data_IF_499145618327
#
_entry.id   IF_499145618327
#
_cell.length_a   1.000
_cell.length_b   1.000
_cell.length_c   1.000
_cell.angle_alpha   90.00
_cell.angle_beta   90.00
_cell.angle_gamma   90.00
#
_symmetry.space_group_name_H-M   'P 1'
#
loop_
_entity.id
_entity.type
_entity.pdbx_description
1 polymer ?
#
# COMPACT_ATOMS: atom_id res chain seq x y z
N UNK A 1 -0.11 6.98 28.87
CA UNK A 1 0.07 7.77 28.04
C UNK A 1 0.86 6.93 26.84
N UNK A 2 0.90 7.80 25.44
CA UNK A 2 1.14 6.64 24.34
C UNK A 2 2.80 6.46 24.38
N UNK A 3 3.18 5.42 24.20
CA UNK A 3 4.61 4.97 23.74
C UNK A 3 4.92 4.47 22.60
N UNK A 4 3.95 4.07 21.66
CA UNK A 4 3.85 3.52 20.34
C UNK A 4 3.11 4.52 19.21
N UNK A 5 3.76 4.59 18.21
CA UNK A 5 2.44 4.46 16.89
C UNK A 5 2.67 3.58 15.87
N UNK A 6 1.85 3.29 15.33
CA UNK A 6 1.96 2.08 14.54
C UNK A 6 1.80 2.94 13.35
N UNK A 7 1.89 2.89 12.58
CA UNK A 7 1.79 3.31 10.57
C UNK A 7 1.05 2.54 9.43
N UNK A 8 -0.14 2.38 9.38
CA UNK A 8 0.19 1.89 7.35
C UNK A 8 0.91 2.43 6.73
N UNK A 9 1.56 1.86 5.78
CA UNK A 9 2.17 2.75 4.88
C UNK A 9 1.65 3.25 3.53
N UNK A 10 0.89 2.41 2.31
CA UNK A 10 0.13 2.45 1.37
C UNK A 10 -0.63 3.48 1.68
N UNK A 11 -0.58 4.96 1.10
CA UNK A 11 -1.68 5.75 1.31
C UNK A 11 -1.85 6.42 2.56
N UNK A 12 -0.89 6.12 3.49
CA UNK A 12 -1.25 7.08 4.77
C UNK A 12 0.53 7.45 4.91
N UNK A 13 1.57 6.67 4.72
CA UNK A 13 2.86 6.97 4.77
C UNK A 13 3.61 7.81 3.48
N UNK A 14 3.32 7.21 2.41
CA UNK A 14 3.90 7.26 1.00
C UNK A 14 2.10 7.03 -0.20
N UNK A 15 2.84 7.52 -1.44
CA UNK A 15 1.63 7.69 -2.35
C UNK A 15 1.42 6.62 -3.11
N UNK A 16 1.23 5.67 -3.13
CA UNK A 16 0.64 4.51 -3.82
C UNK A 16 0.22 4.91 -4.72
N UNK A 17 -0.55 5.23 -5.28
CA UNK A 17 -2.07 6.02 -5.62
C UNK A 17 -1.25 7.04 -7.09
N UNK A 18 -0.04 7.93 -6.69
CA UNK A 18 0.43 8.71 -7.11
C UNK A 18 1.64 7.91 -8.20
N UNK A 19 2.20 6.64 -7.15
CA UNK A 19 3.46 6.05 -7.65
C UNK A 19 2.75 5.82 -9.12
N UNK A 20 1.50 4.59 -8.84
CA UNK A 20 1.07 3.81 -9.74
C UNK A 20 0.30 5.00 -11.08
N UNK A 21 0.35 5.99 -10.94
CA UNK A 21 -0.46 7.19 -12.00
C UNK A 21 0.80 7.36 -12.90
N UNK A 22 2.04 7.91 -12.16
CA UNK A 22 3.26 8.30 -12.93
C UNK A 22 3.67 7.16 -13.32
N UNK A 23 3.88 5.48 -12.85
CA UNK A 23 4.60 4.81 -13.62
C UNK A 23 3.31 3.91 -14.99
N UNK A 24 2.44 4.58 -14.61
CA UNK A 24 1.18 4.17 -15.99
C UNK A 24 2.13 4.77 -16.77
N UNK A 25 1.56 6.33 -16.81
CA UNK A 25 1.70 7.20 -17.94
C UNK A 25 3.02 6.72 -18.50
N UNK A 26 4.34 6.28 -17.83
CA UNK A 26 5.83 5.74 -18.63
C UNK A 26 5.13 4.78 -19.42
N UNK A 27 4.49 3.44 -18.79
CA UNK A 27 4.30 2.18 -19.08
C UNK A 27 3.58 2.32 -20.40
N UNK A 28 2.51 3.42 -20.33
CA UNK A 28 1.88 3.45 -21.75
C UNK A 28 2.91 3.58 -23.17
N UNK A 29 3.20 4.90 -22.90
CA UNK A 29 3.92 5.60 -23.76
C UNK A 29 5.27 4.15 -24.47
N UNK A 30 5.64 3.18 -23.19
CA UNK A 30 6.27 1.91 -23.35
C UNK A 30 5.61 1.32 -24.33
N UNK A 31 4.39 0.54 -23.49
CA UNK A 31 3.83 -0.02 -24.45
C UNK A 31 3.73 0.15 -26.04
N UNK A 32 3.48 1.78 -26.33
CA UNK A 32 3.00 2.32 -27.67
C UNK A 32 4.53 1.70 -28.29
N UNK A 33 5.25 2.62 -27.47
CA UNK A 33 7.11 2.63 -28.64
C UNK A 33 7.12 1.14 -28.72
N UNK A 34 6.88 0.06 -28.00
CA UNK A 34 7.59 -1.77 -28.13
C UNK A 34 6.50 -2.06 -28.60
N UNK A 35 5.21 -1.63 -28.81
CA UNK A 35 4.50 -2.71 -29.51
C UNK A 35 2.99 -1.73 -30.36
N UNK A 36 4.06 -0.83 -31.60
CA UNK A 36 3.18 0.01 -32.10
C UNK A 36 1.91 -0.50 -32.81
N UNK A 37 1.13 -1.74 -32.75
CA UNK A 37 0.44 -2.28 -33.36
C UNK A 37 -1.11 -2.31 -32.01
N UNK A 38 -0.45 -2.05 -30.68
CA UNK A 38 -1.50 -1.19 -29.88
C UNK A 38 -2.15 0.11 -29.96
N UNK A 39 -3.57 0.37 -30.13
CA UNK A 39 -3.91 1.59 -30.96
C UNK A 39 -4.41 2.67 -30.14
N UNK A 40 -4.81 1.70 -28.83
CA UNK A 40 -4.90 2.86 -27.90
C UNK A 40 -4.19 2.30 -26.14
N UNK A 41 -2.99 3.18 -26.31
CA UNK A 41 -1.95 2.74 -24.97
C UNK A 41 -2.68 2.98 -23.74
N UNK A 42 -3.83 3.97 -23.81
CA UNK A 42 -4.14 4.72 -22.79
C UNK A 42 -5.36 3.39 -22.33
N UNK A 43 -6.34 2.47 -23.13
CA UNK A 43 -6.92 1.97 -22.58
C UNK A 43 -6.30 0.36 -22.30
N UNK A 44 -5.53 -0.05 -22.84
CA UNK A 44 -4.05 -0.94 -22.32
C UNK A 44 -3.84 -0.68 -21.09
N UNK A 45 -3.33 0.45 -20.60
CA UNK A 45 -2.88 0.82 -19.45
C UNK A 45 -4.50 0.82 -18.17
N UNK A 46 -5.40 1.02 -18.86
CA UNK A 46 -6.62 0.82 -18.06
C UNK A 46 -6.65 -0.72 -17.90
N UNK A 47 -7.17 -1.27 -18.56
CA UNK A 47 -7.51 -2.72 -18.50
C UNK A 47 -6.08 -3.55 -17.71
N UNK A 48 -5.16 -2.95 -17.90
CA UNK A 48 -4.17 -3.75 -17.32
C UNK A 48 -3.67 -3.41 -15.47
N UNK A 49 -4.26 -1.84 -15.30
CA UNK A 49 -4.37 -1.42 -13.78
C UNK A 49 -5.87 -2.17 -13.00
N UNK A 50 -6.95 -2.24 -13.75
CA UNK A 50 -8.26 -3.02 -13.82
C UNK A 50 -7.74 -4.54 -13.31
N UNK A 51 -7.17 -5.28 -13.99
CA UNK A 51 -6.56 -6.56 -13.51
C UNK A 51 -5.34 -6.59 -12.22
N UNK A 52 -4.27 -5.53 -12.32
CA UNK A 52 -3.68 -5.43 -10.82
C UNK A 52 -4.57 -5.99 -9.74
N UNK A 53 -5.50 -4.85 -9.75
CA UNK A 53 -6.30 -4.70 -8.80
C UNK A 53 -7.58 -5.36 -8.73
N UNK A 54 -7.36 -6.89 -9.14
CA UNK A 54 -8.19 -8.17 -9.15
C UNK A 54 -9.73 -7.88 -9.75
N UNK A 55 -10.65 -6.94 -10.48
CA UNK A 55 -11.50 -6.81 -11.04
C UNK A 55 -11.70 -7.22 -12.07
N UNK A 56 -10.77 -7.83 -13.05
CA UNK A 56 -11.07 -8.62 -14.15
C UNK A 56 -10.99 -10.49 -13.97
N UNK A 57 -10.89 -10.50 -12.84
CA UNK A 57 -11.22 -11.60 -12.31
C UNK A 57 -12.11 -13.03 -13.21
N UNK A 58 -13.34 -12.36 -13.12
CA UNK A 58 -14.17 -12.73 -13.74
C UNK A 58 -14.51 -13.25 -14.94
N UNK A 59 -13.38 -11.99 -15.51
CA UNK A 59 -13.35 -12.05 -17.37
C UNK A 59 -12.29 -12.99 -17.66
N UNK A 60 -10.70 -13.25 -16.82
CA UNK A 60 -10.23 -14.43 -17.46
C UNK A 60 -9.81 -15.36 -16.55
N UNK A 61 -10.54 -16.04 -15.53
CA UNK A 61 -10.70 -17.27 -15.40
C UNK A 61 -9.49 -17.92 -15.15
N UNK A 62 -8.46 -18.12 -16.72
CA UNK A 62 -7.43 -18.60 -16.67
C UNK A 62 -6.55 -18.03 -15.89
N UNK A 63 -6.74 -16.82 -15.96
CA UNK A 63 -5.24 -16.17 -14.82
C UNK A 63 -5.30 -16.60 -13.43
N UNK A 64 -7.12 -16.95 -12.90
CA UNK A 64 -7.04 -17.11 -11.51
C UNK A 64 -6.57 -18.12 -11.12
N UNK A 65 -6.10 -19.23 -11.57
CA UNK A 65 -5.09 -20.06 -10.62
C UNK A 65 -3.33 -19.98 -10.62
N UNK A 66 -3.19 -18.29 -11.30
CA UNK A 66 -1.57 -17.90 -11.52
C UNK A 66 -1.57 -16.46 -9.89
N UNK A 67 -3.01 -16.59 -9.09
CA UNK A 67 -2.83 -15.57 -8.24
C UNK A 67 -1.48 -16.24 -6.82
N UNK A 68 -1.25 -17.22 -6.53
CA UNK A 68 -0.80 -16.98 -5.97
C UNK A 68 0.65 -16.54 -5.83
N UNK A 69 1.33 -16.28 -7.67
CA UNK A 69 2.45 -16.22 -8.01
C UNK A 69 2.34 -14.13 -8.07
N UNK A 70 2.82 -13.75 -7.55
CA UNK A 70 1.89 -12.18 -8.38
C UNK A 70 2.71 -12.05 -9.34
N UNK A 71 3.72 -11.88 -9.99
CA UNK A 71 4.54 -11.84 -10.94
C UNK A 71 4.24 -12.69 -11.75
N UNK A 72 3.84 -14.07 -11.51
CA UNK A 72 3.38 -14.24 -13.02
C UNK A 72 1.61 -14.00 -13.19
N UNK A 73 0.77 -14.13 -12.60
CA UNK A 73 -0.01 -13.33 -12.32
C UNK A 73 -0.20 -12.42 -14.08
N UNK A 74 0.40 -11.27 -12.71
CA UNK A 74 0.79 -10.01 -13.75
C UNK A 74 1.47 -9.98 -15.25
N UNK A 75 2.70 -11.22 -15.49
CA UNK A 75 2.72 -11.00 -16.77
C UNK A 75 1.69 -12.26 -17.62
N UNK A 76 1.03 -12.99 -17.11
CA UNK A 76 0.40 -13.54 -18.13
C UNK A 76 -1.33 -12.19 -18.33
N UNK A 77 -1.77 -11.29 -17.54
CA UNK A 77 -2.23 -10.41 -17.74
C UNK A 77 -1.76 -9.59 -18.59
N UNK A 78 -0.27 -9.36 -18.86
CA UNK A 78 0.11 -8.85 -19.81
C UNK A 78 -0.07 -9.26 -21.29
N UNK A 79 0.18 -10.58 -21.37
CA UNK A 79 -0.15 -11.44 -22.42
C UNK A 79 -1.18 -11.46 -22.80
N UNK A 80 -2.55 -11.50 -22.00
CA UNK A 80 -3.42 -11.43 -22.29
C UNK A 80 -4.37 -10.27 -23.11
N UNK A 81 -3.91 -9.05 -22.44
CA UNK A 81 -4.73 -8.03 -22.87
C UNK A 81 -3.85 -7.42 -24.26
N UNK A 82 -2.14 -8.15 -24.51
CA UNK A 82 -1.53 -7.67 -25.71
C UNK A 82 -2.38 -8.99 -26.73
N UNK A 83 -2.94 -9.78 -26.21
CA UNK A 83 -3.43 -10.87 -27.32
C UNK A 83 -5.06 -10.55 -27.59
N UNK A 84 -5.63 -9.40 -27.26
CA UNK A 84 -6.93 -8.59 -27.33
C UNK A 84 -6.61 -7.94 -28.03
N UNK A 85 -5.17 -7.16 -28.66
CA UNK A 85 -4.81 -6.69 -29.18
C UNK A 85 -3.83 -6.97 -30.68
N UNK A 86 -4.58 -8.16 -30.84
CA UNK A 86 -3.72 -9.07 -31.75
C UNK A 86 -2.17 -9.13 -31.85
N UNK A 87 -1.48 -8.91 -30.78
CA UNK A 87 0.10 -9.29 -30.40
C UNK A 87 0.02 -10.44 -29.56
N UNK A 88 0.68 -11.69 -29.61
CA UNK A 88 1.08 -12.74 -29.20
C UNK A 88 2.77 -12.68 -29.09
N UNK A 89 3.32 -12.47 -27.40
CA UNK A 89 4.10 -12.25 -26.59
C UNK A 89 4.49 -13.45 -26.43
N UNK A 90 5.99 -13.98 -26.01
CA UNK A 90 5.98 -14.95 -25.14
C UNK A 90 6.36 -14.33 -23.63
N UNK A 91 7.07 -15.54 -22.74
CA UNK A 91 7.16 -15.56 -21.24
C UNK A 91 8.17 -13.95 -20.66
N UNK A 92 9.28 -13.99 -21.88
CA UNK A 92 10.24 -13.38 -21.68
C UNK A 92 10.11 -11.96 -21.87
N UNK A 93 8.84 -11.75 -23.08
CA UNK A 93 9.06 -10.42 -23.20
C UNK A 93 7.84 -9.52 -22.28
N UNK A 94 7.07 -10.48 -21.79
CA UNK A 94 6.06 -10.64 -20.50
C UNK A 94 6.15 -9.90 -19.08
N UNK A 95 8.13 -10.52 -19.03
CA UNK A 95 8.56 -10.02 -18.34
C UNK A 95 9.32 -8.86 -17.82
N UNK A 96 9.83 -8.05 -19.10
CA UNK A 96 10.40 -7.12 -19.73
C UNK A 96 9.51 -5.90 -19.42
N UNK A 97 8.21 -6.40 -19.83
CA UNK A 97 6.90 -5.10 -19.72
C UNK A 97 6.47 -4.94 -18.41
N UNK A 98 6.35 -6.34 -17.54
CA UNK A 98 6.26 -6.18 -15.88
C UNK A 98 7.16 -5.91 -15.08
N UNK A 99 8.69 -5.97 -15.74
CA UNK A 99 9.46 -5.56 -15.22
C UNK A 99 10.05 -3.85 -15.34
N UNK A 100 9.60 -3.64 -16.52
CA UNK A 100 9.22 -1.87 -16.67
C UNK A 100 8.69 -1.26 -15.71
N UNK A 101 7.45 -1.65 -15.76
CA UNK A 101 6.37 -1.24 -14.66
C UNK A 101 6.94 -1.09 -13.57
N UNK A 102 7.28 -2.45 -12.79
CA UNK A 102 7.37 -2.31 -11.48
C UNK A 102 8.56 -1.18 -11.05
N UNK A 103 9.75 -1.27 -11.75
CA UNK A 103 10.91 -0.31 -11.82
C UNK A 103 10.61 1.08 -11.63
N UNK A 104 9.35 1.51 -12.81
CA UNK A 104 8.83 3.09 -13.30
C UNK A 104 8.12 3.09 -11.35
N UNK A 105 7.42 2.56 -10.83
CA UNK A 105 6.49 2.51 -10.12
C UNK A 105 7.20 2.68 -8.95
N UNK A 106 8.79 1.73 -8.86
CA UNK A 106 9.38 2.35 -7.49
C UNK A 106 10.12 3.41 -7.74
N UNK A 107 10.16 3.94 -8.86
CA UNK A 107 11.05 5.41 -9.09
C UNK A 107 10.08 6.12 -8.61
N UNK A 108 8.61 6.23 -8.44
CA UNK A 108 7.92 7.17 -8.27
C UNK A 108 7.56 7.01 -6.58
N UNK A 109 7.69 5.91 -6.28
CA UNK A 109 6.97 5.72 -4.82
C UNK A 109 8.12 6.15 -3.80
N UNK A 110 7.19 7.60 -3.37
CA UNK A 110 8.14 8.03 -1.76
C UNK A 110 6.46 8.42 -0.77
N UNK A 111 7.60 8.85 0.22
CA UNK A 111 6.70 9.34 1.09
C UNK A 111 6.07 10.55 0.90
N UNK A 112 4.69 10.65 1.51
CA UNK A 112 3.87 12.21 1.30
C UNK A 112 4.72 13.61 1.72
N UNK A 113 4.82 14.44 1.48
CA UNK A 113 5.16 15.77 1.98
C UNK A 113 5.32 15.96 3.06
N UNK A 114 6.28 16.10 3.79
CA UNK A 114 6.74 16.02 5.26
C UNK A 114 6.33 15.03 6.29
N UNK A 115 6.04 13.92 5.51
CA UNK A 115 6.12 12.42 6.48
C UNK A 115 7.11 12.70 7.09
N UNK A 116 8.62 12.30 6.62
CA UNK A 116 9.85 12.05 6.70
C UNK A 116 10.38 13.19 8.17
N UNK A 117 10.07 14.92 7.93
CA UNK A 117 10.34 15.12 9.24
C UNK A 117 9.33 14.64 9.88
N UNK A 118 8.79 14.38 9.82
CA UNK A 118 7.53 13.98 11.04
C UNK A 118 7.75 12.87 11.79
N UNK A 119 7.97 11.56 11.20
CA UNK A 119 8.57 10.60 11.58
C UNK A 119 10.08 10.88 12.30
N UNK A 120 11.22 11.59 11.76
CA UNK A 120 11.91 11.65 12.44
C UNK A 120 11.58 12.43 14.36
N UNK A 121 10.52 13.82 14.10
CA UNK A 121 10.68 14.08 14.81
C UNK A 121 9.95 13.12 16.34
N UNK A 122 8.80 12.44 15.93
CA UNK A 122 7.85 11.82 16.66
C UNK A 122 9.17 10.34 16.76
N UNK A 123 10.11 9.60 16.51
CA UNK A 123 11.20 8.91 16.69
C UNK A 123 12.06 9.27 18.43
N UNK A 124 11.83 10.71 18.42
CA UNK A 124 12.64 10.94 19.60
C UNK A 124 11.62 10.90 20.95
N UNK A 125 10.27 10.41 20.73
CA UNK A 125 9.43 10.46 21.70
C UNK A 125 8.78 8.77 21.84
N UNK A 126 8.50 8.31 20.80
CA UNK A 126 7.84 7.27 20.50
C UNK A 126 8.54 6.11 19.74
N UNK A 127 8.37 4.99 20.21
CA UNK A 127 8.36 3.96 19.18
C UNK A 127 7.43 3.76 17.67
N UNK A 128 8.31 3.54 16.79
CA UNK A 128 7.22 3.70 15.17
C UNK A 128 7.21 2.29 14.94
N UNK A 129 5.90 1.61 14.67
CA UNK A 129 5.93 0.31 13.85
C UNK A 129 5.46 0.55 12.64
N UNK A 130 5.39 0.24 11.09
CA UNK A 130 4.98 -0.12 10.38
C UNK A 130 4.30 -1.62 9.93
N UNK A 131 3.00 -0.92 9.88
CA UNK A 131 2.14 -2.63 9.65
C UNK A 131 1.19 -2.33 8.01
N UNK A 132 2.03 -3.38 7.26
CA UNK A 132 1.50 -2.93 5.59
C UNK A 132 0.82 -4.34 5.34
N UNK A 133 -0.37 -4.49 4.97
CA UNK A 133 -1.26 -5.36 4.62
C UNK A 133 -0.68 -5.71 3.01
N UNK A 134 -0.23 -6.68 2.47
CA UNK A 134 -0.22 -7.31 0.89
C UNK A 134 0.99 -8.20 1.16
N UNK A 135 1.49 -8.65 -0.15
CA UNK A 135 1.94 -9.71 -0.21
C UNK A 135 3.74 -9.13 -0.11
N UNK A 136 4.36 -10.12 0.16
CA UNK A 136 5.82 -9.51 0.05
C UNK A 136 6.31 -9.35 -1.28
N UNK A 137 5.86 -9.77 -2.70
CA UNK A 137 6.39 -9.22 -3.42
C UNK A 137 6.05 -7.78 -4.07
N UNK A 138 4.77 -7.15 -3.39
CA UNK A 138 4.13 -5.70 -3.58
C UNK A 138 4.95 -4.96 -2.71
N UNK A 139 5.45 -5.33 -1.19
CA UNK A 139 5.67 -4.94 0.02
C UNK A 139 7.37 -4.74 0.18
N UNK A 140 7.81 -5.52 -0.40
CA UNK A 140 9.57 -5.73 0.20
C UNK A 140 9.99 -4.52 -0.70
N UNK A 141 9.45 -4.37 -2.17
CA UNK A 141 10.14 -3.44 -3.18
C UNK A 141 9.77 -1.98 -2.46
N UNK A 142 8.44 -1.97 -2.54
CA UNK A 142 8.17 -0.52 -1.72
C UNK A 142 9.33 -0.19 -0.20
N UNK A 143 9.51 -0.98 0.50
CA UNK A 143 9.91 -0.86 1.57
C UNK A 143 11.56 -0.36 1.83
N UNK A 144 12.22 -1.24 0.70
CA UNK A 144 13.06 -0.74 0.08
C UNK A 144 13.37 0.39 -0.55
N UNK A 145 12.41 0.55 -1.51
CA UNK A 145 12.59 1.87 -2.46
C UNK A 145 12.39 3.46 -1.14
N UNK A 146 11.72 3.32 -0.26
CA UNK A 146 11.35 4.12 1.03
C UNK A 146 12.94 3.84 2.32
N UNK A 147 13.56 3.43 1.90
CA UNK A 147 14.18 2.83 2.96
C UNK A 147 13.65 2.98 4.17
N UNK A 148 12.67 2.54 4.28
CA UNK A 148 11.59 2.10 5.65
C UNK A 148 12.36 1.95 7.23
N UNK A 149 13.09 1.35 6.83
CA UNK A 149 13.91 1.05 7.75
C UNK A 149 14.46 1.81 8.40
N UNK A 150 15.40 3.18 7.31
CA UNK A 150 15.38 3.66 8.22
C UNK A 150 14.94 5.00 9.15
N UNK A 151 13.56 4.97 9.20
CA UNK A 151 12.51 6.19 9.50
C UNK A 151 11.97 5.45 10.43
N UNK A 152 11.77 4.23 10.99
CA UNK A 152 11.31 3.53 11.69
C UNK A 152 11.54 2.35 13.03
N UNK A 153 11.30 1.84 13.58
CA UNK A 153 12.02 1.01 14.70
C UNK A 153 11.62 -0.25 14.07
N UNK A 154 10.56 -0.66 13.53
CA UNK A 154 10.09 -2.08 13.47
C UNK A 154 9.03 -2.17 12.20
N UNK A 155 8.88 -3.15 11.23
CA UNK A 155 8.13 -2.89 9.91
C UNK A 155 7.46 -4.48 10.06
N UNK A 156 5.92 -4.59 9.92
CA UNK A 156 5.51 -5.78 10.06
C UNK A 156 4.44 -6.09 8.45
N UNK A 157 5.18 -6.73 7.82
CA UNK A 157 4.27 -7.24 6.27
C UNK A 157 3.12 -8.11 6.62
N UNK A 158 2.14 -8.11 5.96
CA UNK A 158 1.00 -8.93 6.24
C UNK A 158 1.67 -10.27 5.55
N UNK A 159 1.92 -9.98 4.66
CA UNK A 159 2.41 -11.41 3.57
C UNK A 159 3.21 -12.63 4.65
N UNK A 160 3.80 -11.94 5.08
CA UNK A 160 4.33 -12.73 6.33
C UNK A 160 4.12 -13.21 7.28
N UNK A 161 2.78 -12.85 7.57
CA UNK A 161 2.12 -13.01 8.95
C UNK A 161 0.98 -14.12 8.88
N UNK A 162 0.58 -14.78 9.85
CA UNK A 162 -0.66 -15.70 9.58
C UNK A 162 -1.55 -14.98 8.85
N UNK A 163 -2.05 -13.60 9.79
CA UNK A 163 -3.18 -12.67 9.31
C UNK A 163 -2.56 -11.40 9.04
N UNK A 164 -3.58 -10.81 8.07
CA UNK A 164 -3.20 -9.53 7.79
C UNK A 164 -4.14 -8.52 8.62
N UNK A 165 -3.84 -6.99 8.78
CA UNK A 165 -5.41 -6.21 9.55
C UNK A 165 -6.55 -6.76 8.76
N UNK A 166 -7.49 -6.64 9.25
CA UNK A 166 -7.81 -6.28 10.46
C UNK A 166 -7.20 -7.17 11.56
N UNK A 167 -7.01 -8.01 11.59
CA UNK A 167 -6.77 -9.31 12.90
C UNK A 167 -5.76 -8.92 13.73
N UNK A 168 -6.48 -9.62 14.71
CA UNK A 168 -5.92 -9.10 16.10
C UNK A 168 -4.29 -9.89 16.36
N UNK A 169 -4.32 -10.64 15.65
CA UNK A 169 -2.75 -10.96 16.21
C UNK A 169 -1.27 -10.30 15.27
N UNK A 170 -1.78 -9.17 14.27
CA UNK A 170 -0.77 -8.82 13.65
C UNK A 170 -0.50 -7.60 14.82
N UNK A 171 -1.52 -6.70 15.30
CA UNK A 171 -1.83 -5.90 16.04
C UNK A 171 -1.18 -6.61 17.09
N UNK A 172 -0.88 -7.45 17.58
CA UNK A 172 -0.78 -7.62 19.01
C UNK A 172 0.88 -7.92 18.92
N UNK A 173 1.32 -8.38 17.25
CA UNK A 173 2.73 -8.51 17.53
C UNK A 173 3.28 -7.50 17.79
N UNK A 174 2.77 -6.13 16.64
CA UNK A 174 3.40 -4.67 16.88
C UNK A 174 3.34 -4.94 18.67
N UNK A 175 2.59 -4.76 19.11
CA UNK A 175 3.16 -4.35 20.58
C UNK A 175 3.53 -5.41 21.12
N UNK A 176 4.01 -6.29 20.87
CA UNK A 176 4.76 -7.45 21.17
C UNK A 176 6.41 -6.48 21.18
N UNK A 177 6.52 -6.36 19.96
CA UNK A 177 7.80 -5.82 19.83
C UNK A 177 8.29 -4.31 20.04
N UNK A 178 7.29 -3.60 20.66
CA UNK A 178 7.87 -2.74 21.53
C UNK A 178 7.70 -2.59 22.83
N UNK A 179 6.53 -3.86 23.58
CA UNK A 179 6.64 -4.28 24.69
C UNK A 179 5.51 -3.10 25.59
N UNK A 180 4.18 -3.13 24.88
CA UNK A 180 3.70 -2.02 25.97
C UNK A 180 2.17 -2.54 25.39
N UNK A 181 1.04 -1.70 26.27
CA UNK A 181 -0.40 -2.32 26.30
C UNK A 181 -0.65 -1.65 24.98
N UNK A 182 -2.34 -2.13 24.84
CA UNK A 182 -3.01 -1.50 24.04
C UNK A 182 -2.81 -0.30 23.80
N UNK A 183 -3.61 0.32 25.13
CA UNK A 183 -3.95 1.82 25.30
C UNK A 183 -2.89 2.87 25.21
N UNK A 184 -1.43 2.14 25.26
CA UNK A 184 -0.43 3.03 25.38
C UNK A 184 0.10 3.12 23.89
N UNK A 185 -0.89 2.77 22.89
CA UNK A 185 -0.46 2.76 21.40
C UNK A 185 -1.32 3.27 20.33
N UNK A 186 -1.25 4.14 19.55
CA UNK A 186 -2.00 5.14 18.44
C UNK A 186 -1.88 4.31 16.72
N UNK A 187 -2.55 3.95 16.27
CA UNK A 187 -2.52 3.03 14.97
C UNK A 187 -3.35 4.63 13.94
N UNK A 188 -2.48 4.71 12.96
CA UNK A 188 -2.74 5.79 12.03
C UNK A 188 -2.81 5.11 10.51
N UNK A 189 -4.09 4.98 9.80
CA UNK A 189 -4.42 4.31 8.40
C UNK A 189 -5.76 4.93 7.90
N UNK A 190 -5.59 4.19 6.70
CA UNK A 190 -6.49 4.95 5.50
C UNK A 190 -7.70 4.01 5.22
N UNK A 191 -7.30 3.08 5.85
CA UNK A 191 -8.39 1.42 6.02
C UNK A 191 -9.63 1.63 7.01
N UNK A 192 -10.82 2.36 6.45
CA UNK A 192 -11.55 1.83 7.83
C UNK A 192 -11.78 0.46 8.31
N UNK A 193 -11.77 -0.63 6.98
CA UNK A 193 -12.39 -1.83 7.82
C UNK A 193 -11.04 -2.29 8.05
N UNK A 194 -9.67 -2.13 7.55
CA UNK A 194 -8.46 -2.63 7.86
C UNK A 194 -7.95 -2.28 8.88
N UNK A 195 -7.49 -0.69 9.36
CA UNK A 195 -6.80 -0.06 10.12
C UNK A 195 -7.55 0.40 11.17
N UNK A 196 -8.98 1.32 10.77
CA UNK A 196 -9.18 1.88 12.13
C UNK A 196 -10.32 0.31 12.90
N UNK A 197 -11.27 -0.52 12.02
CA UNK A 197 -11.69 -1.59 12.80
C UNK A 197 -10.59 -2.28 13.69
N UNK A 198 -9.40 -2.81 13.46
CA UNK A 198 -8.34 -3.83 13.74
C UNK A 198 -7.72 -2.78 15.08
N UNK A 199 -7.46 -1.35 14.33
CA UNK A 199 -7.19 -1.03 16.26
C UNK A 199 -8.35 -0.66 17.32
N UNK A 200 -9.37 0.07 16.51
CA UNK A 200 -10.47 -0.31 17.38
C UNK A 200 -10.59 -1.68 18.49
N UNK A 201 -10.75 -2.48 17.67
CA UNK A 201 -10.85 -4.10 18.07
C UNK A 201 -9.80 -4.45 19.11
N UNK A 202 -8.27 -3.89 18.95
CA UNK A 202 -7.60 -4.15 19.57
C UNK A 202 -7.46 -3.38 20.68
N UNK A 203 -8.31 -2.45 21.10
CA UNK A 203 -8.04 -1.12 21.87
C UNK A 203 -7.23 -0.18 21.74
N UNK A 204 -6.34 0.13 20.77
CA UNK A 204 -5.69 0.72 20.36
C UNK A 204 -6.33 1.79 19.54
N UNK A 205 -6.03 3.41 20.19
CA UNK A 205 -6.41 4.28 19.61
C UNK A 205 -6.35 4.84 18.02
N UNK A 206 -7.48 5.27 17.53
CA UNK A 206 -7.53 4.90 15.69
C UNK A 206 -7.58 6.36 15.14
N UNK A 207 -6.40 6.40 14.02
CA UNK A 207 -6.79 7.62 13.41
C UNK A 207 -6.76 7.71 12.00
N UNK A 208 -7.98 8.20 11.54
CA UNK A 208 -8.62 7.46 9.94
C UNK A 208 -7.53 8.73 9.14
N UNK A 209 -7.16 8.70 8.36
CA UNK A 209 -6.20 9.27 7.09
C UNK A 209 -7.78 9.53 5.78
N UNK A 210 -8.53 10.02 5.65
CA UNK A 210 -9.70 10.23 4.62
C UNK A 210 -9.38 11.67 3.94
N UNK A 211 -8.29 11.27 2.81
CA UNK A 211 -7.88 12.34 1.53
C UNK A 211 -9.10 13.07 1.19
N UNK A 212 -10.21 12.49 1.25
CA UNK A 212 -10.84 13.07 -0.04
C UNK A 212 -11.63 13.89 0.93
N UNK A 213 -11.88 13.52 2.36
CA UNK A 213 -13.22 14.12 2.95
C UNK A 213 -14.45 13.88 2.83
N UNK A 214 -14.30 12.18 2.20
CA UNK A 214 -15.53 12.01 2.20
C UNK A 214 -16.66 11.44 3.52
N UNK A 215 -17.81 11.01 3.36
CA UNK A 215 -18.27 10.39 4.53
C UNK A 215 -18.12 9.24 4.93
N UNK A 216 -18.28 8.54 5.91
CA UNK A 216 -17.91 7.26 6.37
C UNK A 216 -18.94 6.54 6.19
N UNK A 217 -19.39 5.90 5.23
CA UNK A 217 -20.02 4.74 4.95
C UNK A 217 -20.29 3.46 5.70
N UNK A 218 -19.82 3.52 6.63
CA UNK A 218 -19.48 2.42 7.94
C UNK A 218 -19.64 2.44 9.65
N UNK A 219 -20.45 1.54 10.40
CA UNK A 219 -20.27 1.58 11.26
C UNK A 219 -19.24 1.79 11.96
N UNK A 220 -18.29 1.53 11.92
CA UNK A 220 -16.69 1.81 11.68
C UNK A 220 -16.17 3.43 12.05
N UNK A 221 -16.30 3.54 13.84
CA UNK A 221 -15.86 4.87 14.32
C UNK A 221 -14.34 5.15 14.64
N UNK A 222 -13.42 5.76 13.65
CA UNK A 222 -12.16 6.10 14.26
C UNK A 222 -12.39 7.09 15.59
N UNK A 223 -11.27 7.02 16.40
CA UNK A 223 -11.19 8.01 17.35
C UNK A 223 -10.49 9.66 17.00
N UNK A 224 -10.12 9.45 15.94
CA UNK A 224 -9.72 10.82 15.22
C UNK A 224 -9.75 10.58 13.68
N UNK A 225 -10.36 11.73 13.03
CA UNK A 225 -9.82 11.56 11.56
C UNK A 225 -9.25 13.07 11.02
N UNK A 226 -8.46 12.94 10.20
CA UNK A 226 -7.55 13.74 9.26
C UNK A 226 -7.64 13.58 7.97
N UNK A 227 -6.90 14.62 7.13
CA UNK A 227 -7.21 14.59 5.66
C UNK A 227 -5.66 13.88 5.22
N UNK A 228 -4.79 14.52 5.86
CA UNK A 228 -3.42 14.17 5.74
C UNK A 228 -1.90 13.75 6.94
N UNK A 229 -1.50 12.58 6.82
CA UNK A 229 -0.49 12.24 7.67
C UNK A 229 0.44 13.30 8.72
N UNK A 230 0.52 14.34 8.38
CA UNK A 230 1.37 15.05 9.51
C UNK A 230 0.21 16.00 10.13
N UNK A 231 -1.14 15.80 10.09
CA UNK A 231 -1.91 16.54 10.84
C UNK A 231 -1.93 15.75 12.36
N UNK A 232 -0.93 14.63 12.33
CA UNK A 232 -0.92 13.78 13.36
C UNK A 232 -0.25 14.52 14.83
N UNK A 233 0.37 14.97 14.08
CA UNK A 233 1.00 16.03 15.10
C UNK A 233 0.42 17.08 16.17
N UNK A 234 -0.76 17.46 15.64
CA UNK A 234 -2.19 18.21 16.33
C UNK A 234 -2.75 17.04 17.23
N UNK A 235 -2.80 16.19 17.05
CA UNK A 235 -3.39 15.16 17.80
C UNK A 235 -2.56 14.70 18.58
N UNK A 236 -1.39 14.81 18.80
CA UNK A 236 -0.86 14.25 19.52
C UNK A 236 -0.30 15.25 20.54
N UNK A 237 -0.11 17.13 20.71
CA UNK A 237 -0.39 17.89 21.20
C UNK A 237 -1.48 17.70 22.16
N UNK A 238 -2.51 17.87 21.53
CA UNK A 238 -3.99 17.50 22.37
C UNK A 238 -3.85 16.23 23.67
N UNK A 239 -3.21 14.89 23.08
CA UNK A 239 -3.55 14.02 23.69
C UNK A 239 -2.25 13.89 24.95
N UNK A 240 -1.12 14.80 24.83
CA UNK A 240 0.02 15.20 25.72
C UNK A 240 -0.92 16.41 26.81
N UNK A 241 -1.83 16.85 26.17
CA UNK A 241 -2.43 17.96 27.64
C UNK A 241 -2.87 16.81 29.17
#
# INVERSE_FOLDING_TARGET
MLKAIFFDMDETLCGTSQADKAAGQKFAAWIQQTYPQVSDPQAFLQRYLQGVYKKLNAEFPQLVALLPDENAFRCGLIQTILAENGIHIDAEQAQQAQHYFDSARMGAFTFFPGVKEMLTDLRKHYKLVVITNGPIFSQHPKLKATQMXEWVDHIIVGGEEPEEKPAASIFQKALNLVDIKPEEALHIGDSLAADIAGANNXGILSVWVNATGASNPTEITPNFEIRETVELKEILKTLAQ
#
